data_IF_328965740719
#
_entry.id   IF_328965740719
#
_cell.length_a   1.000
_cell.length_b   1.000
_cell.length_c   1.000
_cell.angle_alpha   90.00
_cell.angle_beta   90.00
_cell.angle_gamma   90.00
#
_symmetry.space_group_name_H-M   'P 1'
#
loop_
_entity.id
_entity.type
_entity.pdbx_description
1 polymer ?
#
# COMPACT_ATOMS: atom_id res chain seq x y z
N UNK A 1 -10.01 -24.80 -30.33
CA UNK A 1 -8.55 -25.28 -30.40
C UNK A 1 -7.68 -24.15 -29.34
N UNK A 2 -8.33 -24.84 -27.98
CA UNK A 2 -7.61 -23.37 -27.15
C UNK A 2 -5.66 -23.53 -26.80
N UNK A 3 -4.97 -22.60 -26.46
CA UNK A 3 -4.00 -22.50 -26.29
C UNK A 3 -3.59 -22.38 -25.08
N UNK A 4 -3.68 -23.67 -24.45
CA UNK A 4 -3.07 -23.99 -23.12
C UNK A 4 -1.41 -23.33 -23.14
N UNK A 5 -1.29 -21.52 -22.79
CA UNK A 5 -0.26 -21.27 -22.34
C UNK A 5 0.54 -21.56 -21.47
N UNK A 6 1.29 -20.95 -21.29
CA UNK A 6 2.69 -21.98 -20.51
C UNK A 6 2.50 -21.68 -19.15
N UNK A 7 2.58 -22.51 -18.11
CA UNK A 7 2.00 -22.17 -16.90
C UNK A 7 2.69 -21.34 -15.88
N UNK A 8 2.28 -20.20 -15.39
CA UNK A 8 3.36 -19.43 -14.34
C UNK A 8 3.88 -20.07 -13.39
N UNK A 9 4.99 -19.69 -13.56
CA UNK A 9 6.39 -20.78 -12.22
C UNK A 9 6.43 -19.11 -11.33
N UNK A 10 7.04 -19.87 -10.19
CA UNK A 10 7.47 -19.12 -9.03
C UNK A 10 8.84 -19.85 -9.17
N UNK A 11 9.51 -18.24 -9.14
CA UNK A 11 11.27 -18.74 -8.73
C UNK A 11 12.10 -17.95 -7.51
N UNK A 12 12.24 -18.89 -6.61
CA UNK A 12 13.33 -17.90 -5.45
C UNK A 12 14.55 -18.10 -6.06
N UNK A 13 15.11 -16.65 -6.06
CA UNK A 13 16.66 -16.07 -6.59
C UNK A 13 16.53 -15.64 -5.19
N UNK A 14 18.31 -15.44 -5.03
CA UNK A 14 18.86 -13.95 -4.05
C UNK A 14 18.23 -12.52 -4.53
N UNK A 15 17.64 -11.84 -3.45
CA UNK A 15 17.23 -10.32 -3.72
C UNK A 15 18.34 -10.03 -4.54
N UNK A 16 18.41 -9.29 -5.80
CA UNK A 16 19.26 -8.82 -6.66
C UNK A 16 18.55 -7.16 -7.19
N UNK A 17 17.55 -7.51 -7.13
CA UNK A 17 16.30 -6.14 -7.54
C UNK A 17 17.02 -4.95 -6.11
N UNK A 18 17.20 -3.70 -7.19
CA UNK A 18 16.96 -2.65 -6.60
C UNK A 18 15.82 -2.23 -5.51
N UNK A 19 14.66 -2.10 -6.29
CA UNK A 19 13.53 -1.78 -5.90
C UNK A 19 13.00 -2.96 -4.45
N UNK A 20 13.35 -3.89 -4.92
CA UNK A 20 13.37 -5.28 -3.80
C UNK A 20 13.85 -4.34 -2.49
N UNK A 21 15.18 -4.39 -2.70
CA UNK A 21 15.95 -4.28 -1.98
C UNK A 21 15.54 -2.48 -0.95
N UNK A 22 14.93 -1.42 -1.73
CA UNK A 22 14.66 -0.75 -1.07
C UNK A 22 13.82 -0.54 -0.69
N UNK A 23 12.41 -1.26 -0.86
CA UNK A 23 11.80 -1.73 0.15
C UNK A 23 12.01 -2.24 1.13
N UNK A 24 12.99 -3.03 1.32
CA UNK A 24 13.15 -3.58 2.94
C UNK A 24 14.06 -3.31 3.63
N UNK A 25 14.62 -2.17 3.04
CA UNK A 25 15.32 -1.09 3.64
C UNK A 25 14.38 -0.68 4.86
N UNK A 26 13.02 -0.32 4.66
CA UNK A 26 12.43 0.41 5.12
C UNK A 26 11.70 0.16 6.39
N UNK A 27 11.26 0.89 7.50
CA UNK A 27 10.80 0.31 8.68
C UNK A 27 9.77 -0.17 8.29
N UNK A 28 9.18 -1.14 9.15
CA UNK A 28 7.80 -1.52 8.99
C UNK A 28 8.38 -3.38 8.49
N UNK A 29 9.20 -3.80 8.27
CA UNK A 29 9.69 -4.70 7.29
C UNK A 29 10.93 -5.59 8.11
N UNK A 30 11.54 -4.89 8.83
CA UNK A 30 12.59 -5.43 10.01
C UNK A 30 12.58 -6.35 10.76
N UNK A 31 11.49 -5.79 11.37
CA UNK A 31 10.86 -6.06 12.70
C UNK A 31 10.25 -7.71 12.30
N UNK A 32 10.45 -8.74 11.13
CA UNK A 32 9.73 -9.85 10.28
C UNK A 32 11.15 -10.52 10.10
N UNK A 33 12.48 -10.25 10.69
CA UNK A 33 13.84 -10.64 9.77
C UNK A 33 14.64 -10.69 10.99
N UNK A 34 14.74 -10.05 11.77
CA UNK A 34 16.03 -9.83 12.61
C UNK A 34 15.41 -8.78 13.95
N UNK A 35 16.18 -9.88 14.98
CA UNK A 35 15.95 -8.95 16.46
C UNK A 35 14.98 -10.06 17.72
N UNK A 36 14.83 -11.15 17.57
CA UNK A 36 13.97 -11.91 18.35
C UNK A 36 14.62 -13.39 19.14
N UNK A 37 14.99 -13.02 20.51
CA UNK A 37 15.65 -14.17 20.93
C UNK A 37 15.18 -15.44 20.35
N UNK A 38 15.84 -16.60 21.04
CA UNK A 38 15.43 -18.11 20.28
C UNK A 38 13.84 -18.35 20.84
N UNK A 39 13.97 -18.00 22.04
CA UNK A 39 12.72 -18.60 23.11
C UNK A 39 11.72 -17.75 22.35
N UNK A 40 11.52 -16.70 21.87
CA UNK A 40 10.58 -15.98 21.75
C UNK A 40 9.81 -16.78 20.10
N UNK A 41 10.58 -17.38 19.26
CA UNK A 41 10.39 -18.30 18.11
C UNK A 41 9.24 -19.26 18.55
N UNK A 42 9.15 -19.73 19.57
CA UNK A 42 8.68 -20.46 20.16
C UNK A 42 7.22 -20.24 20.52
N UNK A 43 7.09 -19.37 21.34
CA UNK A 43 5.51 -18.56 21.65
C UNK A 43 4.97 -17.60 20.45
N UNK A 44 5.90 -17.06 19.60
CA UNK A 44 5.07 -16.27 18.72
C UNK A 44 4.39 -16.48 17.86
N UNK A 45 2.76 -16.88 17.22
CA UNK A 45 2.25 -17.39 16.33
C UNK A 45 2.01 -16.40 15.39
N UNK A 46 2.74 -15.20 15.32
CA UNK A 46 2.68 -14.27 14.02
C UNK A 46 4.10 -13.98 13.44
N UNK A 47 5.27 -14.63 13.84
CA UNK A 47 6.87 -14.73 13.17
C UNK A 47 7.05 -16.29 12.85
N UNK A 48 6.25 -16.73 11.43
CA UNK A 48 6.95 -18.20 11.33
C UNK A 48 8.42 -17.68 10.58
N UNK A 49 9.08 -18.19 9.83
CA UNK A 49 10.85 -17.78 8.99
C UNK A 49 9.96 -18.65 7.83
N UNK A 50 9.03 -19.14 7.53
CA UNK A 50 7.96 -19.40 6.65
C UNK A 50 7.39 -18.43 6.30
N UNK A 51 7.17 -17.21 6.57
CA UNK A 51 6.02 -16.07 6.30
C UNK A 51 6.50 -15.49 4.72
N UNK A 52 5.73 -15.30 4.04
CA UNK A 52 5.52 -14.88 2.70
C UNK A 52 5.28 -13.09 3.17
N UNK A 53 5.93 -12.73 2.18
CA UNK A 53 5.56 -10.86 2.28
C UNK A 53 5.73 -10.44 0.83
N UNK A 54 4.45 -9.49 0.41
CA UNK A 54 4.54 -8.93 -0.58
C UNK A 54 4.51 -7.51 -0.89
N UNK A 55 5.99 -6.93 -1.56
CA UNK A 55 6.25 -5.46 -1.42
C UNK A 55 5.78 -4.96 -2.51
N UNK A 56 5.55 -3.31 -2.43
CA UNK A 56 4.99 -2.60 -2.88
C UNK A 56 6.03 -1.60 -4.02
N UNK A 57 6.53 -2.52 -4.46
CA UNK A 57 8.15 -2.10 -5.72
C UNK A 57 7.20 -1.01 -6.69
N UNK A 58 6.68 -1.46 -7.40
CA UNK A 58 5.87 -0.58 -8.14
C UNK A 58 5.36 1.04 -7.79
N UNK A 59 4.61 0.76 -6.32
CA UNK A 59 4.43 2.22 -5.62
C UNK A 59 5.44 2.48 -5.12
N UNK A 60 5.97 1.84 -4.71
CA UNK A 60 7.47 2.98 -4.17
C UNK A 60 8.36 3.55 -5.42
N UNK A 61 8.63 3.04 -6.47
CA UNK A 61 8.93 3.60 -7.90
C UNK A 61 8.47 5.04 -8.41
N UNK A 62 6.99 5.01 -8.34
CA UNK A 62 6.06 5.76 -8.58
C UNK A 62 6.07 6.41 -7.47
N UNK A 63 6.40 6.60 -6.24
CA UNK A 63 6.26 7.75 -5.07
C UNK A 63 8.07 8.78 -5.96
N UNK A 64 9.04 8.26 -6.18
CA UNK A 64 10.31 8.28 -6.74
C UNK A 64 9.62 9.30 -7.60
N UNK A 65 8.84 9.11 -8.97
CA UNK A 65 9.09 9.58 -10.12
C UNK A 65 8.31 10.96 -9.64
N UNK A 66 7.34 10.68 -8.69
CA UNK A 66 6.12 11.76 -8.34
C UNK A 66 6.87 13.03 -7.46
N UNK A 67 8.06 12.86 -6.54
CA UNK A 67 8.80 13.65 -5.95
C UNK A 67 9.86 13.93 -6.98
N UNK A 68 10.38 13.24 -7.59
CA UNK A 68 11.46 13.77 -8.58
C UNK A 68 10.58 14.64 -9.64
N UNK A 69 9.59 14.41 -10.25
CA UNK A 69 9.13 15.49 -11.52
C UNK A 69 8.37 16.97 -10.77
N UNK A 70 7.88 16.08 -9.30
CA UNK A 70 7.18 17.53 -8.90
C UNK A 70 7.69 18.17 -7.10
N UNK A 71 9.05 18.18 -7.03
CA UNK A 71 9.53 18.58 -5.44
C UNK A 71 8.70 18.81 -4.21
N UNK A 72 7.58 19.70 -4.96
CA UNK A 72 6.60 20.13 -4.10
C UNK A 72 5.21 19.99 -4.45
N UNK A 73 5.30 18.71 -4.09
CA UNK A 73 4.02 18.01 -4.31
C UNK A 73 2.79 18.00 -3.02
N UNK A 74 1.46 17.92 -3.26
CA UNK A 74 0.57 17.45 -2.49
C UNK A 74 -0.22 15.97 -2.99
N UNK A 75 -0.14 15.25 -2.00
CA UNK A 75 -0.62 13.90 -2.47
C UNK A 75 -1.65 13.79 -1.67
N UNK A 76 -2.88 13.30 -2.28
CA UNK A 76 -4.10 12.35 -2.03
C UNK A 76 -3.93 11.24 -2.46
N UNK A 77 -4.09 10.26 -1.77
CA UNK A 77 -3.90 8.87 -1.91
C UNK A 77 -4.90 7.92 -1.53
N UNK A 78 -5.96 7.37 -2.25
CA UNK A 78 -7.29 6.56 -1.69
C UNK A 78 -6.93 5.07 -2.45
N UNK A 79 -7.08 4.07 -1.17
CA UNK A 79 -7.36 3.06 -1.42
C UNK A 79 -7.52 1.74 -0.05
N UNK A 80 -8.18 0.45 -0.17
CA UNK A 80 -8.24 -0.22 0.46
C UNK A 80 -6.95 -0.75 1.78
N UNK A 81 -6.97 -0.81 2.53
CA UNK A 81 -5.97 -1.11 3.56
C UNK A 81 -5.95 -2.98 3.55
N UNK A 82 -7.33 -2.82 3.72
CA UNK A 82 -7.52 -4.46 3.99
C UNK A 82 -8.25 -4.77 2.94
N UNK A 83 -8.26 -6.13 2.17
CA UNK A 83 -9.00 -7.41 1.24
C UNK A 83 -10.06 -8.60 2.43
N UNK A 84 -10.93 -8.59 2.56
CA UNK A 84 -11.85 -9.57 2.77
C UNK A 84 -11.19 -11.53 2.22
N UNK A 85 -10.90 -11.84 2.63
CA UNK A 85 -11.21 -13.15 2.86
C UNK A 85 -9.70 -13.90 1.90
N UNK A 86 -9.41 -12.95 2.15
CA UNK A 86 -7.81 -13.31 0.91
C UNK A 86 -7.17 -14.46 2.26
N UNK A 87 -7.47 -15.78 0.59
CA UNK A 87 -6.90 -17.03 1.21
C UNK A 87 -5.19 -17.00 0.99
N UNK A 88 -4.59 -16.26 0.10
CA UNK A 88 -3.21 -16.52 -0.08
C UNK A 88 -2.40 -16.12 1.14
N UNK A 89 -1.24 -16.60 1.65
CA UNK A 89 -0.56 -16.66 2.96
C UNK A 89 -0.24 -15.36 2.63
N UNK A 90 0.54 -15.04 3.51
CA UNK A 90 1.47 -13.58 3.64
C UNK A 90 1.30 -11.85 4.41
N UNK A 91 1.97 -11.19 4.80
CA UNK A 91 1.86 -9.73 4.89
C UNK A 91 1.80 -9.28 3.44
N UNK A 92 1.02 -8.71 3.50
CA UNK A 92 0.35 -7.89 2.77
C UNK A 92 -0.37 -8.66 1.08
N UNK A 93 -0.40 -9.75 1.45
CA UNK A 93 -1.03 -10.75 0.54
C UNK A 93 -1.99 -10.32 -0.51
N UNK A 94 -2.24 -10.71 -1.73
CA UNK A 94 -3.56 -9.91 -2.64
C UNK A 94 -4.63 -11.07 -2.41
N UNK A 95 -5.48 -10.05 -3.05
CA UNK A 95 -6.99 -11.00 -3.45
C UNK A 95 -6.58 -11.36 -4.72
N UNK A 96 -6.89 -12.68 -5.14
CA UNK A 96 -6.92 -12.97 -6.61
C UNK A 96 -7.96 -13.36 -7.25
N UNK A 97 -9.08 -12.85 -7.83
CA UNK A 97 -10.34 -12.76 -8.52
C UNK A 97 -10.74 -13.19 -9.26
N UNK A 98 -11.20 -13.74 -10.56
CA UNK A 98 -12.01 -13.88 -11.29
C UNK A 98 -13.47 -13.62 -11.85
N UNK A 99 -13.38 -13.24 -12.81
CA UNK A 99 -15.20 -13.03 -13.17
C UNK A 99 -15.65 -14.16 -14.12
N UNK A 100 -16.77 -15.04 -13.71
CA UNK A 100 -17.26 -16.12 -14.87
C UNK A 100 -19.08 -15.84 -14.72
N UNK A 101 -19.23 -15.31 -16.16
CA UNK A 101 -21.16 -15.56 -15.57
C UNK A 101 -21.68 -14.68 -14.86
N UNK A 102 -20.86 -13.69 -14.54
CA UNK A 102 -21.28 -12.62 -13.30
C UNK A 102 -20.85 -13.25 -11.54
N UNK A 103 -20.14 -13.96 -11.57
CA UNK A 103 -19.97 -14.65 -10.84
C UNK A 103 -18.23 -14.57 -10.33
N UNK A 104 -18.12 -14.22 -8.62
CA UNK A 104 -16.60 -14.06 -8.64
C UNK A 104 -16.39 -15.21 -8.05
N UNK A 105 -14.88 -15.52 -8.40
CA UNK A 105 -14.34 -16.69 -8.08
C UNK A 105 -12.83 -16.29 -7.49
N UNK A 106 -12.91 -17.18 -6.40
CA UNK A 106 -11.26 -16.46 -5.51
C UNK A 106 -10.29 -17.41 -5.52
N UNK A 107 -9.39 -17.30 -5.67
CA UNK A 107 -7.89 -18.21 -6.18
C UNK A 107 -7.44 -18.14 -5.23
N UNK A 108 -6.58 -19.26 -4.09
CA UNK A 108 -5.88 -19.30 -3.62
C UNK A 108 -4.01 -19.10 -4.02
N UNK A 109 -3.96 -18.77 -4.71
CA UNK A 109 -2.59 -18.52 -5.40
C UNK A 109 -2.30 -17.58 -7.02
N UNK A 110 -1.28 -16.75 -6.40
CA UNK A 110 -0.96 -15.51 -7.61
C UNK A 110 -0.38 -16.07 -8.84
N UNK A 111 -0.40 -17.28 -9.08
CA UNK A 111 0.15 -18.04 -10.17
C UNK A 111 -1.25 -18.66 -11.20
N UNK A 112 -1.96 -17.94 -11.21
CA UNK A 112 -2.71 -17.74 -12.74
C UNK A 112 -2.64 -17.61 -13.64
N UNK A 113 -3.28 -17.63 -14.84
CA UNK A 113 -3.10 -17.65 -16.25
C UNK A 113 -3.53 -15.56 -16.46
N UNK A 114 -1.55 -15.27 -17.04
CA UNK A 114 -1.93 -13.71 -17.05
C UNK A 114 -3.13 -13.75 -18.14
N UNK A 115 -3.81 -12.28 -17.51
CA UNK A 115 -5.11 -11.79 -17.77
C UNK A 115 -6.13 -12.60 -17.57
N UNK A 116 -6.30 -13.30 -16.82
CA UNK A 116 -7.33 -14.48 -16.45
C UNK A 116 -8.10 -13.94 -15.31
N UNK A 117 -7.34 -13.21 -14.24
CA UNK A 117 -7.98 -12.64 -12.69
C UNK A 117 -7.40 -11.42 -12.61
N UNK A 118 -7.78 -10.72 -12.06
CA UNK A 118 -7.39 -9.59 -11.11
C UNK A 118 -6.92 -9.62 -9.77
N UNK A 119 -5.79 -9.23 -9.63
CA UNK A 119 -4.64 -9.14 -8.57
C UNK A 119 -4.70 -7.97 -7.47
N UNK A 120 -5.30 -7.84 -6.69
CA UNK A 120 -5.39 -6.69 -5.42
C UNK A 120 -4.37 -6.66 -4.38
N UNK A 121 -3.71 -5.88 -4.40
CA UNK A 121 -2.91 -5.92 -2.81
C UNK A 121 -3.52 -4.71 -1.88
N UNK A 122 -3.41 -5.05 -0.70
CA UNK A 122 -4.38 -4.12 0.08
C UNK A 122 -2.83 -2.74 0.35
N UNK A 123 -3.27 -1.50 0.46
CA UNK A 123 -2.04 -0.93 0.86
C UNK A 123 -1.85 -0.71 2.35
N UNK A 124 -0.52 -0.95 2.84
CA UNK A 124 -0.07 -0.74 4.10
C UNK A 124 0.33 1.29 3.93
N UNK A 125 -0.78 1.76 4.79
CA UNK A 125 -0.77 3.13 4.84
C UNK A 125 0.53 3.78 5.96
N UNK A 126 0.29 2.81 6.61
CA UNK A 126 2.39 3.23 7.72
C UNK A 126 3.47 3.02 6.97
N UNK A 127 3.16 2.01 5.88
CA UNK A 127 4.38 2.01 4.67
C UNK A 127 4.33 2.51 4.09
N UNK A 128 3.27 3.39 3.23
CA UNK A 128 3.39 4.32 2.65
C UNK A 128 3.60 5.98 2.34
N UNK A 129 3.64 6.00 3.61
CA UNK A 129 4.26 6.91 4.57
C UNK A 129 5.22 7.23 5.00
N UNK A 130 6.36 6.15 5.18
CA UNK A 130 7.64 5.76 4.94
C UNK A 130 7.90 5.94 3.92
N UNK A 131 7.94 5.33 2.70
CA UNK A 131 8.32 4.96 1.06
C UNK A 131 8.24 6.42 0.28
N UNK A 132 7.32 7.28 1.01
CA UNK A 132 6.88 8.62 0.84
C UNK A 132 8.13 9.91 1.25
N UNK A 133 8.36 9.74 2.58
CA UNK A 133 8.91 10.34 3.06
C UNK A 133 11.02 9.63 2.72
N UNK A 134 10.96 8.70 2.56
CA UNK A 134 12.13 8.43 2.23
C UNK A 134 12.22 8.99 0.69
N UNK A 135 11.40 8.94 -0.52
CA UNK A 135 11.10 9.12 -1.82
C UNK A 135 11.66 10.64 -2.05
N UNK A 136 11.07 11.64 -0.79
CA UNK A 136 11.22 13.00 -0.68
C UNK A 136 13.00 13.42 -0.37
N UNK A 137 12.94 12.47 0.67
CA UNK A 137 14.48 12.74 1.35
C UNK A 137 16.10 12.23 0.25
N UNK A 138 15.63 11.62 -0.39
CA UNK A 138 16.52 11.08 -1.58
C UNK A 138 16.70 12.46 -2.36
N UNK A 139 15.79 13.12 -2.70
CA UNK A 139 15.30 14.02 -3.70
C UNK A 139 16.21 15.80 -3.10
N UNK A 140 15.30 15.53 -1.77
CA UNK A 140 15.29 17.13 -0.70
C UNK A 140 15.67 16.64 0.71
N UNK A 141 16.88 16.03 0.70
CA UNK A 141 17.34 16.03 1.72
C UNK A 141 16.93 16.51 3.17
N UNK A 142 16.57 17.86 2.97
CA UNK A 142 16.56 19.14 4.36
C UNK A 142 15.10 19.62 4.04
N UNK A 143 13.93 18.46 3.25
CA UNK A 143 12.61 19.27 3.11
C UNK A 143 12.24 18.47 4.39
N UNK A 144 10.97 18.82 4.89
CA UNK A 144 9.83 18.48 5.84
C UNK A 144 9.21 17.61 5.15
N UNK A 145 8.49 16.53 5.88
CA UNK A 145 7.34 15.77 4.91
C UNK A 145 6.19 15.73 5.86
N UNK A 146 4.98 16.17 5.57
CA UNK A 146 3.94 15.61 6.59
C UNK A 146 3.34 14.54 5.30
N UNK A 147 2.81 13.35 5.93
CA UNK A 147 2.15 12.54 5.52
C UNK A 147 1.20 11.69 6.64
N UNK A 148 0.04 11.50 6.82
CA UNK A 148 -0.73 10.73 7.72
C UNK A 148 -2.04 9.71 7.00
N UNK A 149 -2.82 9.23 7.47
CA UNK A 149 -3.56 8.49 6.81
C UNK A 149 -4.85 8.61 7.57
N UNK A 150 -6.24 8.45 6.90
CA UNK A 150 -7.70 8.61 7.57
C UNK A 150 -8.85 7.34 7.25
N UNK A 151 -9.23 6.96 8.11
CA UNK A 151 -10.18 6.66 7.33
C UNK A 151 -10.85 7.11 6.78
N UNK A 152 -11.84 6.43 5.37
CA UNK A 152 -12.55 7.04 4.13
C UNK A 152 -13.59 7.94 4.99
N UNK A 153 -14.22 7.48 6.00
CA UNK A 153 -15.75 7.99 6.71
C UNK A 153 -14.98 9.11 8.00
N UNK A 154 -13.87 8.86 8.45
CA UNK A 154 -13.29 10.21 9.01
C UNK A 154 -12.94 11.53 8.04
N UNK A 155 -12.31 10.70 7.11
CA UNK A 155 -12.28 12.22 6.13
C UNK A 155 -13.16 12.46 5.73
N UNK A 156 -14.14 11.99 4.86
CA UNK A 156 -15.49 12.57 4.82
C UNK A 156 -15.91 13.33 5.67
N UNK A 157 -16.56 13.15 7.33
CA UNK A 157 -16.77 13.44 8.33
C UNK A 157 -16.02 14.82 7.95
N UNK A 158 -14.76 15.44 8.10
CA UNK A 158 -14.23 16.13 8.22
C UNK A 158 -14.14 17.40 6.78
N UNK A 159 -13.87 16.65 5.48
CA UNK A 159 -14.14 17.33 4.36
C UNK A 159 -15.32 17.35 3.35
N UNK A 160 -16.10 16.96 3.76
CA UNK A 160 -17.77 16.51 2.47
C UNK A 160 -18.41 17.04 3.71
N UNK A 161 -19.76 17.15 2.44
CA UNK A 161 -21.06 17.47 3.02
C UNK A 161 -21.65 16.02 3.89
N UNK A 162 -21.33 15.51 4.85
CA UNK A 162 -21.85 13.98 4.85
C UNK A 162 -23.61 14.29 4.72
N UNK A 163 -23.84 15.31 5.69
CA UNK A 163 -25.43 15.30 5.46
C UNK A 163 -26.16 15.50 4.24
N UNK A 164 -25.34 15.21 3.16
CA UNK A 164 -26.65 15.54 1.69
C UNK A 164 -26.31 13.63 1.39
N UNK A 165 -25.71 12.90 2.09
CA UNK A 165 -25.30 11.56 1.45
C UNK A 165 -25.89 10.77 2.27
N UNK A 166 -26.59 11.75 3.73
CA UNK A 166 -27.73 10.94 4.46
C UNK A 166 -29.01 10.21 3.87
N UNK A 167 -29.51 9.38 3.48
CA UNK A 167 -30.99 8.10 3.03
C UNK A 167 -31.42 8.34 4.20
N UNK A 168 -32.82 8.51 3.81
CA UNK A 168 -34.04 8.78 4.88
C UNK A 168 -34.11 7.84 5.82
N UNK A 169 -33.51 6.73 5.92
CA UNK A 169 -33.77 6.30 7.23
C UNK A 169 -32.90 6.15 8.54
N UNK A 170 -31.42 6.94 7.72
CA UNK A 170 -30.35 7.55 9.10
C UNK A 170 -29.22 7.11 8.18
N UNK A 171 -29.09 5.37 7.74
CA UNK A 171 -27.92 5.23 6.94
C UNK A 171 -26.96 6.01 6.06
N UNK A 172 -25.64 6.37 6.13
CA UNK A 172 -24.88 7.14 5.30
C UNK A 172 -24.07 6.42 4.63
N UNK A 173 -24.31 5.82 3.40
CA UNK A 173 -23.20 4.88 2.91
C UNK A 173 -21.88 5.78 2.30
N UNK A 174 -21.56 6.68 2.71
CA UNK A 174 -20.31 7.94 2.39
C UNK A 174 -19.45 7.69 3.78
N UNK A 175 -20.77 7.37 4.96
CA UNK A 175 -19.06 7.08 6.24
C UNK A 175 -19.58 5.90 6.51
N UNK A 176 -20.37 4.85 6.06
CA UNK A 176 -20.49 3.56 6.43
C UNK A 176 -20.12 2.32 5.73
N UNK A 177 -20.18 2.41 4.58
CA UNK A 177 -19.68 1.53 3.48
C UNK A 177 -18.12 1.78 3.39
N UNK A 178 -17.64 0.73 2.89
CA UNK A 178 -16.02 0.70 3.02
C UNK A 178 -15.12 1.26 4.04
N UNK A 179 -15.44 0.40 5.09
CA UNK A 179 -15.06 1.22 6.23
C UNK A 179 -13.39 0.57 6.07
N UNK A 180 -13.09 -0.36 5.34
CA UNK A 180 -11.31 -0.85 5.06
C UNK A 180 -10.83 0.10 3.89
N UNK A 181 -11.34 1.43 3.87
CA UNK A 181 -10.96 2.45 2.79
C UNK A 181 -10.28 3.50 3.74
N UNK A 182 -9.04 3.60 2.86
CA UNK A 182 -7.90 4.66 3.73
C UNK A 182 -7.81 5.58 2.76
N UNK A 183 -7.48 6.64 3.29
CA UNK A 183 -6.90 8.06 2.31
C UNK A 183 -5.61 8.72 3.44
N UNK A 184 -4.62 8.74 2.04
CA UNK A 184 -3.30 8.96 2.78
C UNK A 184 -3.68 10.51 2.32
N UNK A 185 -3.03 11.55 3.31
CA UNK A 185 -2.71 12.93 2.83
C UNK A 185 -1.13 13.21 2.93
N UNK A 186 -0.66 13.58 2.08
CA UNK A 186 0.68 14.22 1.95
C UNK A 186 1.35 14.58 1.50
N UNK A 187 2.41 15.56 1.81
CA UNK A 187 3.30 16.63 0.46
C UNK A 187 4.36 16.86 1.25
N UNK A 188 5.27 17.75 0.54
CA UNK A 188 6.31 18.60 1.22
C UNK A 188 5.57 19.87 1.88
N UNK A 189 6.61 20.15 2.78
CA UNK A 189 6.10 21.32 3.86
C UNK A 189 6.84 22.33 2.77
N UNK A 190 6.35 22.94 2.40
CA UNK A 190 6.88 24.47 2.08
C UNK A 190 8.15 25.43 3.12
N UNK A 191 8.77 25.62 2.68
CA UNK A 191 9.71 26.93 2.99
C UNK A 191 9.27 28.05 3.09
N UNK A 192 8.92 28.82 3.79
CA UNK A 192 8.50 30.63 3.74
C UNK A 192 9.46 30.99 2.78
N UNK A 193 9.49 31.54 1.80
CA UNK A 193 10.55 32.05 0.73
C UNK A 193 11.02 32.89 1.86
N UNK A 194 11.87 32.61 2.13
CA UNK A 194 12.91 33.99 2.53
C UNK A 194 13.06 35.08 1.52
N UNK A 195 12.09 36.08 1.45
CA UNK A 195 12.40 37.01 0.68
C UNK A 195 14.22 37.95 0.36
N UNK A 196 14.88 37.03 0.18
CA UNK A 196 16.39 38.02 -0.89
C UNK A 196 15.78 38.97 -1.34
N UNK A 197 15.25 39.77 -0.91
CA UNK A 197 14.88 41.45 -1.35
C UNK A 197 16.46 42.22 -0.96
N UNK A 198 17.34 42.42 -1.25
CA UNK A 198 18.30 42.76 -0.96
C UNK A 198 19.49 42.42 -2.26
N UNK A 199 19.19 43.46 -3.03
CA UNK A 199 20.61 43.52 -3.43
C UNK A 199 20.13 44.96 -5.09
#
# INVERSE_FOLDING_TARGET
MSEEGQPVRQYMAPITDRAIGQCMQLPGWQATIDQQPWMHRIMNPFVRPDSFVYLPTQCRMLLDLICHARPNHHLIIGDFDELPDVQIPGKNAPLVASKEGGITYDHKSVLVRPGSADIFFPTDFPLLAHMHSHAVHQHLPQSEVRGHHLKAGEFMRQYANSAAAATRNGYNPLLQDYTNFSIYLGGTVEHPRVNLAGD
#
